data_IF_883921177894
#
_entry.id   IF_883921177894
#
_cell.length_a   1.000
_cell.length_b   1.000
_cell.length_c   1.000
_cell.angle_alpha   90.00
_cell.angle_beta   90.00
_cell.angle_gamma   90.00
#
_symmetry.space_group_name_H-M   'P 1'
#
loop_
_entity.id
_entity.type
_entity.pdbx_description
1 polymer ?
#
# COMPACT_ATOMS: atom_id res chain seq x y z
N UNK A 1 11.79 44.67 -38.37
CA UNK A 1 11.53 43.57 -39.45
C UNK A 1 13.22 43.07 -38.87
N UNK A 2 13.05 41.69 -37.91
CA UNK A 2 14.00 40.97 -38.07
C UNK A 2 14.34 39.88 -38.92
N UNK A 3 15.35 40.24 -39.46
CA UNK A 3 15.98 39.61 -40.53
C UNK A 3 15.68 38.01 -40.34
N UNK A 4 15.23 37.16 -41.47
CA UNK A 4 14.86 35.52 -41.40
C UNK A 4 15.97 34.89 -41.04
N UNK A 5 17.42 34.99 -41.05
CA UNK A 5 18.52 34.52 -40.79
C UNK A 5 18.82 33.92 -39.01
N UNK A 6 18.28 35.47 -38.29
CA UNK A 6 18.17 35.20 -36.93
C UNK A 6 17.07 34.64 -36.44
N UNK A 7 15.82 34.21 -36.92
CA UNK A 7 14.90 33.82 -36.17
C UNK A 7 14.76 32.49 -36.12
N UNK A 8 15.81 31.55 -36.86
CA UNK A 8 15.82 30.17 -36.47
C UNK A 8 16.79 29.92 -35.38
N UNK A 9 18.09 30.90 -34.77
CA UNK A 9 18.21 30.39 -33.35
C UNK A 9 17.47 30.96 -32.16
N UNK A 10 16.88 32.29 -32.61
CA UNK A 10 16.10 32.58 -31.97
C UNK A 10 14.78 31.90 -31.20
N UNK A 11 14.02 30.81 -32.63
CA UNK A 11 13.21 30.32 -32.06
C UNK A 11 13.78 28.76 -31.21
N UNK A 12 14.65 28.52 -31.77
CA UNK A 12 15.81 27.17 -30.75
C UNK A 12 16.23 27.30 -29.85
N UNK A 13 16.64 28.69 -29.52
CA UNK A 13 16.47 28.91 -27.65
C UNK A 13 15.00 29.91 -27.18
N UNK A 14 14.37 29.87 -27.97
CA UNK A 14 12.91 29.63 -27.23
C UNK A 14 12.26 28.03 -26.98
N UNK A 15 12.57 27.41 -27.59
CA UNK A 15 12.19 26.36 -27.36
C UNK A 15 13.01 25.49 -26.25
N UNK A 16 13.93 25.60 -25.88
CA UNK A 16 15.24 25.40 -24.89
C UNK A 16 14.56 26.15 -24.03
N UNK A 17 14.09 27.25 -23.88
CA UNK A 17 13.66 27.78 -22.39
C UNK A 17 11.95 27.53 -21.93
N UNK A 18 11.83 27.28 -22.86
CA UNK A 18 10.05 26.85 -22.74
C UNK A 18 9.95 25.52 -21.56
N UNK A 19 10.85 24.34 -22.68
CA UNK A 19 10.84 22.97 -22.13
C UNK A 19 11.06 22.89 -20.10
N UNK A 20 11.28 23.74 -19.68
CA UNK A 20 11.25 23.29 -18.35
C UNK A 20 10.28 23.75 -17.73
N UNK A 21 9.25 24.38 -18.63
CA UNK A 21 7.67 25.14 -17.79
C UNK A 21 6.75 24.52 -17.93
N UNK A 22 7.14 23.12 -18.42
CA UNK A 22 5.62 22.01 -18.98
C UNK A 22 5.98 20.77 -17.55
N UNK A 23 7.15 20.99 -17.02
CA UNK A 23 7.49 19.82 -16.14
C UNK A 23 7.09 19.90 -14.75
N UNK A 24 6.41 20.97 -14.61
CA UNK A 24 5.64 21.27 -13.20
C UNK A 24 4.47 20.08 -12.63
N UNK A 25 4.04 19.46 -13.39
CA UNK A 25 3.36 18.70 -13.36
C UNK A 25 3.74 17.21 -13.36
N UNK A 26 4.93 16.59 -13.00
CA UNK A 26 5.65 15.04 -12.98
C UNK A 26 4.24 14.81 -12.03
N UNK A 27 3.10 14.17 -12.11
CA UNK A 27 2.32 13.55 -11.17
C UNK A 27 3.76 12.30 -11.32
N UNK A 28 4.15 12.29 -10.27
CA UNK A 28 5.09 11.08 -9.81
C UNK A 28 4.45 9.99 -9.67
N UNK A 29 3.71 8.92 -10.56
CA UNK A 29 3.33 7.99 -9.75
C UNK A 29 3.93 7.15 -8.91
N UNK A 30 3.87 7.35 -7.57
CA UNK A 30 4.53 6.59 -6.55
C UNK A 30 4.10 5.28 -6.83
N UNK A 31 4.46 4.31 -7.08
CA UNK A 31 3.91 3.18 -7.21
C UNK A 31 2.97 2.85 -5.56
N UNK A 32 1.74 3.71 -5.63
CA UNK A 32 1.06 2.97 -4.35
C UNK A 32 1.44 1.54 -4.44
N UNK A 33 1.94 1.54 -3.04
CA UNK A 33 2.47 -0.10 -2.20
C UNK A 33 0.85 -0.69 -1.94
N UNK A 34 0.34 -1.56 -2.47
CA UNK A 34 -0.44 -2.53 -2.14
C UNK A 34 -0.72 -2.51 -0.55
N UNK A 35 -1.87 -2.59 -0.14
CA UNK A 35 -2.03 -3.13 1.22
C UNK A 35 -2.55 -4.08 0.90
N UNK A 36 -1.55 -4.89 2.02
CA UNK A 36 -1.36 -6.60 1.96
C UNK A 36 -2.07 -6.91 3.32
N UNK A 37 -2.92 -7.86 2.88
CA UNK A 37 -4.14 -8.42 3.92
C UNK A 37 -3.63 -9.81 4.01
N UNK A 38 -3.40 -10.16 5.46
CA UNK A 38 -2.63 -11.38 5.85
C UNK A 38 -4.39 -12.14 6.23
N UNK A 39 -4.46 -13.34 5.89
CA UNK A 39 -5.44 -14.06 5.70
C UNK A 39 -4.83 -15.73 6.08
N UNK A 40 -5.47 -16.04 7.62
CA UNK A 40 -5.35 -17.38 7.68
C UNK A 40 -6.11 -18.38 7.61
N UNK A 41 -5.80 -19.48 7.48
CA UNK A 41 -7.01 -20.99 6.62
C UNK A 41 -8.41 -20.69 7.59
N UNK A 42 -8.26 -20.72 8.78
CA UNK A 42 -9.81 -20.94 9.08
C UNK A 42 -10.68 -19.61 8.22
N UNK A 43 -12.12 -20.62 8.11
CA UNK A 43 -13.35 -20.14 7.71
C UNK A 43 -13.34 -18.37 7.79
N UNK A 44 -13.41 -18.42 9.11
CA UNK A 44 -13.88 -16.61 9.29
C UNK A 44 -12.82 -15.58 9.08
N UNK A 45 -11.63 -16.39 9.04
CA UNK A 45 -10.42 -15.18 8.46
C UNK A 45 -10.59 -15.09 7.08
N UNK A 46 -10.84 -16.25 6.24
CA UNK A 46 -10.99 -16.13 4.82
C UNK A 46 -12.25 -14.96 4.67
N UNK A 47 -13.40 -15.49 5.25
CA UNK A 47 -14.88 -14.36 5.40
C UNK A 47 -14.06 -13.07 5.81
N UNK A 48 -13.43 -12.24 6.88
CA UNK A 48 -13.59 -11.68 7.51
C UNK A 48 -12.29 -10.61 6.54
N UNK A 49 -10.86 -11.47 5.84
CA UNK A 49 -10.12 -11.28 4.64
C UNK A 49 -11.07 -10.78 4.11
N UNK A 50 -12.09 -11.20 3.31
CA UNK A 50 -12.32 -11.13 1.94
C UNK A 50 -13.18 -9.92 2.46
N UNK A 51 -13.80 -9.45 3.07
CA UNK A 51 -14.79 -8.09 3.43
C UNK A 51 -13.66 -7.31 3.48
N UNK A 52 -12.50 -7.20 4.06
CA UNK A 52 -11.59 -6.14 4.20
C UNK A 52 -11.05 -5.83 2.65
N UNK A 53 -10.48 -6.52 1.65
CA UNK A 53 -9.97 -6.79 0.76
C UNK A 53 -11.40 -5.76 0.07
N UNK A 54 -12.22 -6.12 -0.18
CA UNK A 54 -13.50 -5.39 -0.79
C UNK A 54 -13.99 -3.85 -0.01
N UNK A 55 -13.47 -4.08 0.95
CA UNK A 55 -13.48 -2.61 1.30
C UNK A 55 -12.52 -1.65 1.58
N UNK A 56 -11.24 -1.87 1.26
CA UNK A 56 -10.02 -1.42 0.60
C UNK A 56 -10.52 -1.31 -1.15
N UNK A 57 -10.44 -2.08 -1.61
CA UNK A 57 -11.10 -1.40 -3.18
C UNK A 57 -11.92 -0.41 -3.23
N UNK A 58 -13.08 -0.50 -2.40
CA UNK A 58 -14.15 0.82 -2.53
C UNK A 58 -13.77 2.09 -2.06
N UNK A 59 -13.12 1.93 -1.22
CA UNK A 59 -12.17 3.11 -0.51
C UNK A 59 -10.86 3.59 -1.52
N UNK A 60 -10.93 2.99 -2.86
CA UNK A 60 -9.95 3.47 -3.64
C UNK A 60 -8.52 3.30 -3.72
N UNK A 61 -8.15 2.27 -2.34
CA UNK A 61 -6.73 1.80 -2.23
C UNK A 61 -6.74 0.20 -3.12
N UNK A 62 -5.34 0.34 -3.71
CA UNK A 62 -4.72 -1.15 -4.01
C UNK A 62 -4.68 -1.59 -2.91
N UNK A 63 -5.40 -3.42 -2.82
CA UNK A 63 -4.83 -4.07 -1.95
C UNK A 63 -5.01 -5.82 -2.44
N UNK A 64 -3.85 -6.23 -2.07
CA UNK A 64 -3.37 -8.15 -1.68
C UNK A 64 -3.55 -9.12 -1.01
N UNK A 65 -4.00 -10.23 -1.30
CA UNK A 65 -4.29 -10.86 -0.09
C UNK A 65 -2.88 -12.23 0.13
N UNK A 66 -2.78 -11.77 1.42
CA UNK A 66 -1.49 -12.92 1.56
C UNK A 66 -2.13 -14.25 2.15
N UNK A 67 -2.39 -15.27 1.51
CA UNK A 67 -2.85 -16.78 1.69
C UNK A 67 -2.09 -17.54 2.51
N UNK A 68 -2.73 -18.70 2.62
CA UNK A 68 -1.77 -19.44 3.56
C UNK A 68 -1.05 -19.41 4.13
N UNK A 69 -1.79 -18.80 5.11
CA UNK A 69 -0.81 -18.30 6.50
C UNK A 69 -0.76 -19.31 7.57
N UNK A 70 -1.73 -20.20 7.51
CA UNK A 70 -2.07 -21.23 8.53
C UNK A 70 -2.73 -20.59 9.78
N UNK A 71 -2.12 -20.84 10.70
CA UNK A 71 -2.81 -20.36 11.87
C UNK A 71 -2.16 -19.05 12.56
N UNK A 72 -3.24 -18.42 13.64
CA UNK A 72 -2.96 -17.06 13.86
C UNK A 72 -1.71 -16.72 14.52
N UNK A 73 -0.54 -17.36 14.92
CA UNK A 73 0.64 -17.30 14.82
C UNK A 73 1.39 -17.09 13.85
N UNK A 74 1.47 -18.19 12.83
CA UNK A 74 1.57 -17.16 11.42
C UNK A 74 0.92 -16.05 10.83
N UNK A 75 -0.15 -15.97 10.94
CA UNK A 75 -0.39 -14.46 10.37
C UNK A 75 0.19 -13.46 11.28
N UNK A 76 0.08 -13.66 12.56
CA UNK A 76 0.80 -12.39 13.26
C UNK A 76 2.77 -12.52 13.32
N UNK A 77 3.17 -13.85 12.72
CA UNK A 77 4.66 -13.31 12.33
C UNK A 77 4.89 -12.87 11.23
N UNK A 78 3.54 -12.99 10.07
CA UNK A 78 3.29 -12.39 8.58
C UNK A 78 3.35 -10.73 9.10
N UNK A 79 2.41 -10.29 9.37
CA UNK A 79 2.07 -9.27 10.33
C UNK A 79 3.75 -8.42 11.21
N UNK A 80 3.61 -8.85 12.14
CA UNK A 80 5.63 -8.46 12.54
C UNK A 80 6.77 -8.15 11.70
N UNK A 81 6.65 -9.19 10.39
CA UNK A 81 7.82 -9.13 9.93
C UNK A 81 7.38 -8.20 8.13
N UNK A 82 6.17 -7.44 8.43
CA UNK A 82 5.99 -6.78 7.50
C UNK A 82 5.50 -7.23 5.68
N UNK A 83 5.50 -9.07 5.98
CA UNK A 83 4.90 -9.36 5.29
C UNK A 83 3.14 -9.04 4.80
N UNK A 84 2.60 -8.57 6.09
CA UNK A 84 1.51 -8.10 5.70
C UNK A 84 1.01 -6.85 6.33
N UNK A 85 0.19 -5.79 5.99
CA UNK A 85 -0.52 -4.60 6.86
C UNK A 85 -1.30 -4.66 7.14
N UNK A 86 -2.21 -5.45 7.29
CA UNK A 86 -3.37 -5.85 8.16
C UNK A 86 -3.84 -7.61 8.32
N UNK A 87 -4.46 -7.67 9.48
CA UNK A 87 -4.53 -9.25 9.35
C UNK A 87 -5.77 -8.76 10.73
N UNK A 88 -6.66 -9.63 10.91
CA UNK A 88 -7.99 -9.94 11.61
C UNK A 88 -7.44 -10.92 12.55
N UNK A 89 -7.70 -10.32 13.90
CA UNK A 89 -7.37 -11.02 15.20
C UNK A 89 -8.60 -10.80 16.42
N UNK A 90 -8.24 -11.92 17.28
CA UNK A 90 -8.94 -11.59 18.49
C UNK A 90 -8.20 -11.27 19.71
N UNK A 91 -9.06 -9.96 20.29
CA UNK A 91 -8.74 -9.39 21.71
C UNK A 91 -8.01 -10.46 22.75
N UNK A 92 -8.76 -11.42 22.88
CA UNK A 92 -8.90 -12.30 24.06
C UNK A 92 -7.34 -12.99 23.87
N UNK A 93 -7.20 -13.10 21.96
CA UNK A 93 -5.89 -13.94 22.12
C UNK A 93 -4.22 -13.31 21.79
N UNK A 94 -4.69 -12.13 21.48
CA UNK A 94 -3.70 -10.76 21.57
C UNK A 94 -3.17 -10.96 22.79
N UNK A 95 -4.28 -10.52 23.80
CA UNK A 95 -3.80 -10.13 25.28
C UNK A 95 -3.49 -11.39 25.89
N UNK A 96 -3.75 -12.85 25.60
CA UNK A 96 -2.82 -14.05 26.36
C UNK A 96 -1.78 -14.47 25.58
N UNK A 97 -1.52 -14.44 24.26
CA UNK A 97 -0.84 -15.20 23.98
C UNK A 97 0.48 -14.17 23.01
N UNK A 98 0.06 -12.79 23.00
CA UNK A 98 0.86 -11.77 22.21
C UNK A 98 1.38 -10.92 23.35
N UNK A 99 0.40 -10.60 24.22
CA UNK A 99 0.86 -9.62 25.53
C UNK A 99 1.43 -9.77 26.84
N UNK A 100 1.20 -11.52 26.71
CA UNK A 100 2.01 -12.66 28.20
C UNK A 100 1.14 -11.80 29.38
N UNK A 101 -0.64 -11.62 29.17
CA UNK A 101 -1.21 -11.82 29.93
C UNK A 101 -2.18 -13.17 30.08
N UNK A 102 -1.42 -14.02 30.53
CA UNK A 102 -1.27 -15.19 30.62
C UNK A 102 -2.08 -16.03 32.53
N UNK A 103 -1.86 -14.93 33.23
CA UNK A 103 -1.91 -15.17 34.85
C UNK A 103 -3.19 -15.20 35.11
N UNK A 104 -3.96 -16.11 35.44
CA UNK A 104 -5.35 -16.55 35.92
C UNK A 104 -5.46 -15.30 37.77
N UNK A 105 -6.83 -14.42 37.58
CA UNK A 105 -7.32 -13.72 38.74
C UNK A 105 -7.40 -14.93 39.48
N UNK A 106 -7.30 -14.13 41.35
CA UNK A 106 -7.10 -15.49 42.28
C UNK A 106 -8.48 -14.47 42.92
#
# INVERSE_FOLDING_TARGET
>A
MIPRRELAPLLLVIAALAGPLLQGCHTSTREEHAIVVGIGDSAEQQVLGEIALQMLHRAGFRSEARRNLGDAWSVRRALEGGRADLAWDYTGRVWEASLGHDQPIA
#
